data_IF_974194089842
#
_entry.id   IF_974194089842
#
_cell.length_a   1.000
_cell.length_b   1.000
_cell.length_c   1.000
_cell.angle_alpha   90.00
_cell.angle_beta   90.00
_cell.angle_gamma   90.00
#
_symmetry.space_group_name_H-M   'P 1'
#
loop_
_entity.id
_entity.type
_entity.pdbx_description
1 polymer ?
#
# COMPACT_ATOMS: atom_id res chain seq x y z
N UNK A 1 -19.74 -7.99 -66.93
CA UNK A 1 -20.70 -8.14 -65.47
C UNK A 1 -19.39 -8.24 -64.66
N UNK A 2 -19.46 -6.90 -63.36
CA UNK A 2 -18.33 -7.20 -62.35
C UNK A 2 -18.61 -8.30 -61.49
N UNK A 3 -17.50 -8.73 -60.44
CA UNK A 3 -18.26 -9.54 -59.46
C UNK A 3 -18.61 -8.68 -58.35
N UNK A 4 -19.46 -9.18 -57.43
CA UNK A 4 -20.27 -8.38 -56.80
C UNK A 4 -18.94 -8.15 -54.71
N UNK A 5 -19.25 -7.45 -54.03
CA UNK A 5 -18.14 -6.98 -53.19
C UNK A 5 -17.73 -8.23 -52.54
N UNK A 6 -16.13 -8.30 -51.90
CA UNK A 6 -15.21 -8.55 -50.85
C UNK A 6 -16.43 -9.18 -49.45
N UNK A 7 -16.89 -10.10 -48.97
CA UNK A 7 -17.19 -10.84 -47.62
C UNK A 7 -16.19 -9.84 -46.75
N UNK A 8 -16.29 -8.63 -46.26
CA UNK A 8 -15.47 -8.34 -45.05
C UNK A 8 -15.35 -9.09 -44.18
N UNK A 9 -14.09 -9.56 -44.00
CA UNK A 9 -13.54 -10.06 -42.96
C UNK A 9 -14.01 -9.55 -41.56
N UNK A 10 -15.15 -9.81 -40.52
CA UNK A 10 -15.12 -9.88 -39.32
C UNK A 10 -14.20 -10.35 -38.39
N UNK A 11 -13.30 -9.56 -38.71
CA UNK A 11 -12.41 -9.57 -37.07
C UNK A 11 -12.83 -9.92 -36.01
N UNK A 12 -12.66 -10.94 -35.23
CA UNK A 12 -12.99 -11.03 -34.36
C UNK A 12 -12.85 -10.00 -32.91
N UNK A 13 -14.20 -9.78 -32.82
CA UNK A 13 -13.89 -8.89 -31.44
C UNK A 13 -12.96 -9.59 -30.63
N UNK A 14 -11.61 -9.15 -30.09
CA UNK A 14 -11.28 -9.58 -28.83
C UNK A 14 -11.93 -9.09 -27.45
N UNK A 15 -13.09 -9.82 -27.50
CA UNK A 15 -13.57 -9.83 -26.25
C UNK A 15 -12.64 -10.13 -25.16
N UNK A 16 -12.06 -8.91 -24.40
CA UNK A 16 -11.68 -9.24 -22.90
C UNK A 16 -12.34 -9.69 -21.89
N UNK A 17 -12.09 -11.60 -22.20
CA UNK A 17 -13.00 -11.76 -20.85
C UNK A 17 -12.01 -11.03 -19.73
N UNK A 18 -12.34 -9.93 -18.97
CA UNK A 18 -12.06 -9.64 -17.90
C UNK A 18 -12.00 -10.68 -16.97
N UNK A 19 -11.28 -11.51 -16.62
CA UNK A 19 -11.75 -12.72 -15.50
C UNK A 19 -12.33 -12.36 -14.21
N UNK A 20 -13.81 -13.09 -13.77
CA UNK A 20 -14.39 -12.40 -12.86
C UNK A 20 -13.47 -13.43 -11.79
N UNK A 21 -12.74 -12.55 -11.68
CA UNK A 21 -11.84 -12.29 -10.22
C UNK A 21 -12.63 -11.52 -9.06
N UNK A 22 -13.06 -12.41 -8.37
CA UNK A 22 -14.24 -11.25 -7.62
C UNK A 22 -13.26 -10.44 -6.57
N UNK A 23 -14.12 -9.37 -5.93
CA UNK A 23 -13.10 -8.33 -5.43
C UNK A 23 -11.71 -9.00 -3.97
N UNK A 24 -12.20 -9.69 -3.99
CA UNK A 24 -11.09 -10.98 -3.03
C UNK A 24 -9.93 -11.13 -3.95
N UNK A 25 -9.36 -11.11 -5.17
CA UNK A 25 -8.21 -11.50 -5.77
C UNK A 25 -7.93 -10.27 -6.34
N UNK A 26 -8.59 -8.99 -6.63
CA UNK A 26 -7.96 -8.12 -7.45
C UNK A 26 -7.44 -6.61 -6.15
N UNK A 27 -7.88 -6.64 -5.48
CA UNK A 27 -7.70 -6.04 -3.72
C UNK A 27 -6.30 -6.53 -3.38
N UNK A 28 -5.90 -7.76 -3.25
CA UNK A 28 -4.46 -8.17 -2.37
C UNK A 28 -3.06 -7.79 -3.52
N UNK A 29 -3.19 -7.65 -4.78
CA UNK A 29 -2.69 -7.77 -6.34
C UNK A 29 -2.20 -5.98 -5.83
N UNK A 30 -3.27 -5.35 -5.52
CA UNK A 30 -3.26 -3.85 -5.61
C UNK A 30 -2.59 -3.52 -4.69
N UNK A 31 -3.09 -3.65 -3.18
CA UNK A 31 -2.40 -3.64 -1.82
C UNK A 31 -1.01 -4.17 -2.20
N UNK A 32 -0.34 -5.38 -2.55
CA UNK A 32 0.68 -5.45 -2.90
C UNK A 32 1.56 -4.24 -3.59
N UNK A 33 1.27 -4.20 -4.70
CA UNK A 33 1.62 -2.97 -5.14
C UNK A 33 2.34 -2.11 -4.36
N UNK A 34 1.00 -1.11 -3.89
CA UNK A 34 1.20 -0.04 -2.85
C UNK A 34 1.94 -0.23 -2.02
N UNK A 35 2.12 -1.38 -1.08
CA UNK A 35 3.06 -1.98 -0.36
C UNK A 35 4.62 -1.64 -0.69
N UNK A 36 4.88 -1.96 -1.72
CA UNK A 36 6.41 -2.07 -2.21
C UNK A 36 6.44 -0.45 -3.01
N UNK A 37 5.42 0.00 -3.06
CA UNK A 37 5.62 1.89 -3.69
C UNK A 37 5.93 2.50 -2.60
N UNK A 38 5.56 2.11 -1.35
CA UNK A 38 5.36 2.56 -0.44
C UNK A 38 6.64 2.63 0.83
N UNK A 39 7.15 1.26 0.40
CA UNK A 39 8.59 0.74 0.79
C UNK A 39 9.71 1.92 0.14
N UNK A 40 9.79 1.69 -1.26
CA UNK A 40 10.37 2.20 -1.73
C UNK A 40 10.59 4.09 -1.57
N UNK A 41 9.24 4.68 -1.62
CA UNK A 41 8.99 5.46 -0.96
C UNK A 41 9.85 6.13 0.23
N UNK A 42 9.28 5.01 1.62
CA UNK A 42 10.20 5.23 3.03
C UNK A 42 11.49 5.15 2.82
N UNK A 43 12.22 4.13 1.77
CA UNK A 43 13.56 4.22 1.83
C UNK A 43 14.29 5.01 1.27
N UNK A 44 13.98 5.75 -0.03
CA UNK A 44 14.29 7.31 -0.34
C UNK A 44 14.17 8.25 0.44
N UNK A 45 13.15 8.36 1.20
CA UNK A 45 12.91 9.60 2.37
C UNK A 45 14.30 9.67 3.47
N UNK A 46 14.09 7.97 3.75
CA UNK A 46 14.83 7.59 5.01
C UNK A 46 16.68 8.28 4.58
N UNK A 47 16.98 7.45 3.26
CA UNK A 47 18.39 7.27 2.89
C UNK A 47 18.17 9.32 3.36
N UNK A 48 17.47 9.91 1.73
CA UNK A 48 17.88 11.51 2.00
C UNK A 48 17.95 12.28 3.25
N UNK A 49 17.18 11.67 4.13
CA UNK A 49 16.67 12.57 5.18
C UNK A 49 18.01 12.56 6.31
N UNK A 50 18.71 10.97 6.25
CA UNK A 50 20.22 10.80 6.75
C UNK A 50 21.07 11.84 6.15
N UNK A 51 21.29 11.23 5.03
CA UNK A 51 22.27 12.03 4.07
C UNK A 51 22.24 13.93 4.20
N UNK A 52 20.32 14.57 4.74
CA UNK A 52 20.53 15.73 5.23
C UNK A 52 21.02 16.20 6.49
N UNK A 53 21.05 15.29 6.89
CA UNK A 53 21.47 15.27 8.85
C UNK A 53 22.95 15.90 8.50
N UNK A 54 23.43 14.90 7.79
CA UNK A 54 24.92 15.01 7.82
C UNK A 54 25.28 16.09 6.89
N UNK A 55 25.30 16.94 6.34
CA UNK A 55 25.37 18.13 5.48
C UNK A 55 24.74 18.67 5.30
N UNK A 56 23.82 19.26 5.96
CA UNK A 56 23.23 20.39 6.64
C UNK A 56 21.92 20.40 7.63
N UNK A 57 22.38 20.37 9.33
CA UNK A 57 21.75 20.31 10.17
C UNK A 57 20.63 21.16 9.86
N UNK A 58 20.76 22.41 9.94
CA UNK A 58 19.57 23.40 9.57
C UNK A 58 18.87 22.74 9.06
N UNK A 59 19.15 22.68 7.64
CA UNK A 59 17.92 22.18 6.47
C UNK A 59 16.74 20.76 7.36
N UNK A 60 18.01 19.85 7.65
CA UNK A 60 17.37 18.55 8.65
C UNK A 60 16.23 19.38 9.24
N UNK A 61 16.42 20.23 10.66
CA UNK A 61 15.74 20.77 11.26
C UNK A 61 14.20 21.39 11.10
N UNK A 62 14.47 22.03 9.86
CA UNK A 62 13.56 23.24 8.84
C UNK A 62 12.44 21.84 7.97
N UNK A 63 13.07 20.76 7.85
CA UNK A 63 12.59 19.71 7.23
C UNK A 63 11.55 18.73 8.26
N UNK A 64 12.14 18.96 9.65
CA UNK A 64 11.45 17.79 10.67
C UNK A 64 10.57 18.77 11.17
N UNK A 65 10.35 19.65 11.12
CA UNK A 65 9.20 20.89 11.85
C UNK A 65 7.85 20.79 10.19
N UNK A 66 8.19 20.71 9.12
CA UNK A 66 7.49 20.32 8.19
C UNK A 66 6.65 19.14 8.62
N UNK A 67 7.74 18.06 8.60
CA UNK A 67 7.00 16.85 8.90
C UNK A 67 5.59 16.68 9.79
N UNK A 68 5.87 17.69 11.17
CA UNK A 68 5.02 17.77 12.29
C UNK A 68 3.62 18.64 11.63
N UNK A 69 3.20 19.02 10.22
CA UNK A 69 2.45 19.46 9.55
C UNK A 69 1.48 18.27 9.83
N UNK A 70 0.18 18.69 10.17
CA UNK A 70 -0.82 17.52 10.19
C UNK A 70 -1.11 16.81 8.64
N UNK A 71 -0.97 17.84 7.44
CA UNK A 71 -1.30 16.81 6.30
C UNK A 71 -0.34 16.28 6.13
N UNK A 72 0.89 16.40 6.33
CA UNK A 72 1.89 15.46 6.23
C UNK A 72 1.96 14.23 6.85
N UNK A 73 1.76 14.60 8.42
CA UNK A 73 1.17 13.30 8.96
C UNK A 73 0.36 12.48 8.47
N UNK A 74 -0.48 13.04 7.77
CA UNK A 74 -1.60 11.56 7.13
C UNK A 74 -1.02 11.24 6.36
N UNK A 75 -0.20 12.06 5.10
CA UNK A 75 0.57 11.12 4.18
C UNK A 75 1.47 10.46 4.71
N UNK A 76 1.79 10.42 5.68
CA UNK A 76 2.88 9.67 6.88
C UNK A 76 1.97 8.50 7.14
N UNK A 77 1.13 8.16 7.79
CA UNK A 77 0.39 7.23 7.98
C UNK A 77 -0.13 6.62 6.87
N UNK A 78 -0.63 7.13 5.77
CA UNK A 78 -0.91 6.55 4.45
C UNK A 78 0.18 5.62 3.84
N UNK A 79 1.29 6.27 3.92
CA UNK A 79 2.76 5.15 3.28
C UNK A 79 2.74 4.37 4.48
N UNK A 80 3.10 4.69 5.99
CA UNK A 80 3.42 3.75 6.67
C UNK A 80 2.44 2.45 6.95
N UNK A 81 0.96 2.80 6.61
CA UNK A 81 0.20 1.44 6.52
C UNK A 81 0.35 1.07 5.44
N UNK A 82 0.65 1.43 4.27
CA UNK A 82 1.12 0.62 2.98
C UNK A 82 2.54 -0.26 3.38
N UNK A 83 3.81 -0.02 3.85
CA UNK A 83 4.64 -0.78 4.66
C UNK A 83 4.10 -1.91 5.66
N UNK A 84 3.22 -1.60 6.04
CA UNK A 84 2.27 -2.65 7.00
C UNK A 84 1.65 -3.67 6.54
N UNK A 85 0.92 -3.33 5.45
CA UNK A 85 0.52 -4.05 5.20
C UNK A 85 1.20 -5.28 3.69
N UNK A 86 2.11 -4.65 3.57
CA UNK A 86 3.48 -5.49 2.98
C UNK A 86 4.40 -6.03 3.40
N UNK A 87 4.85 -5.71 5.12
CA UNK A 87 5.12 -6.72 5.94
C UNK A 87 4.39 -7.91 6.38
N UNK A 88 3.21 -7.73 6.29
CA UNK A 88 2.16 -8.68 7.05
C UNK A 88 1.89 -9.45 5.94
N UNK A 89 1.80 -9.10 4.47
CA UNK A 89 1.65 -10.01 3.52
C UNK A 89 2.34 -10.78 2.99
N UNK A 90 3.84 -10.06 3.11
CA UNK A 90 4.82 -11.11 3.23
C UNK A 90 5.39 -12.20 4.30
N UNK A 91 4.70 -12.01 5.06
CA UNK A 91 4.82 -13.41 6.26
C UNK A 91 3.78 -14.33 5.88
N UNK A 92 2.39 -13.19 5.28
CA UNK A 92 1.66 -14.13 5.19
C UNK A 92 1.62 -15.30 3.93
N UNK A 93 2.64 -14.96 2.74
CA UNK A 93 3.20 -15.54 1.52
C UNK A 93 4.49 -16.16 1.95
N UNK A 94 5.04 -16.26 2.64
CA UNK A 94 6.20 -17.25 3.19
C UNK A 94 5.42 -18.04 3.98
N UNK A 95 4.38 -18.21 5.17
CA UNK A 95 3.86 -18.81 5.65
C UNK A 95 3.21 -19.73 4.03
N UNK A 96 2.55 -19.65 3.78
CA UNK A 96 1.91 -20.15 2.71
C UNK A 96 2.66 -20.91 1.98
N UNK A 97 4.07 -20.31 1.59
CA UNK A 97 5.15 -21.16 1.00
C UNK A 97 5.76 -22.55 1.92
N UNK A 98 5.89 -22.02 3.03
CA UNK A 98 6.09 -23.42 4.29
C UNK A 98 5.31 -24.61 4.28
N UNK A 99 4.46 -23.87 4.91
CA UNK A 99 3.04 -24.65 5.28
C UNK A 99 2.40 -25.43 4.35
N UNK A 100 2.32 -27.09 4.28
CA UNK A 100 1.73 -28.13 3.91
C UNK A 100 0.43 -28.46 4.31
N UNK A 101 -0.91 -28.05 3.46
CA UNK A 101 -2.12 -28.08 4.63
C UNK A 101 -2.81 -29.21 3.85
N UNK A 102 -3.57 -29.58 4.24
CA UNK A 102 -4.51 -30.39 3.28
C UNK A 102 -5.70 -29.77 2.98
N UNK A 103 -6.02 -28.60 3.24
CA UNK A 103 -6.81 -27.95 2.02
C UNK A 103 -6.12 -26.33 2.30
N UNK A 104 -5.15 -26.24 0.92
CA UNK A 104 -4.29 -25.06 0.89
C UNK A 104 -5.34 -23.85 0.65
N UNK A 105 -6.70 -24.10 -0.05
CA UNK A 105 -7.47 -22.76 -0.18
C UNK A 105 -7.82 -22.15 1.20
N UNK A 106 -8.32 -23.01 2.45
CA UNK A 106 -8.98 -22.88 3.33
C UNK A 106 -7.89 -21.93 4.03
N UNK A 107 -7.27 -23.08 4.41
CA UNK A 107 -5.56 -22.00 4.82
C UNK A 107 -5.49 -20.45 4.57
N UNK A 108 -5.25 -20.31 3.19
CA UNK A 108 -5.17 -19.09 2.34
C UNK A 108 -6.05 -18.10 2.74
N UNK A 109 -7.67 -18.75 2.74
CA UNK A 109 -8.47 -17.46 3.06
C UNK A 109 -8.19 -17.44 4.49
N UNK A 110 -7.96 -18.14 5.74
CA UNK A 110 -7.45 -18.04 7.13
C UNK A 110 -6.47 -16.49 7.41
N UNK A 111 -5.42 -17.31 6.82
CA UNK A 111 -4.28 -16.37 6.44
C UNK A 111 -4.80 -14.97 6.04
N UNK A 112 -5.53 -15.15 5.35
CA UNK A 112 -5.91 -13.48 4.39
C UNK A 112 -6.39 -12.34 5.40
N UNK A 113 -7.84 -13.06 6.04
CA UNK A 113 -8.74 -12.31 7.31
C UNK A 113 -7.65 -12.19 8.52
N UNK A 114 -6.62 -13.16 8.97
CA UNK A 114 -6.12 -13.00 10.29
C UNK A 114 -5.15 -11.63 9.31
N UNK A 115 -4.38 -11.38 7.99
CA UNK A 115 -3.24 -10.44 7.44
C UNK A 115 -4.00 -9.32 7.70
N UNK A 116 -5.59 -8.81 7.37
CA UNK A 116 -6.34 -7.77 7.19
C UNK A 116 -6.69 -7.30 8.76
N UNK A 117 -6.89 -8.16 9.54
CA UNK A 117 -7.18 -7.54 10.91
C UNK A 117 -6.08 -7.31 11.44
N UNK A 118 -4.69 -7.91 11.56
CA UNK A 118 -3.27 -7.30 12.05
C UNK A 118 -2.90 -6.41 11.33
N UNK A 119 -3.18 -6.11 9.77
CA UNK A 119 -2.82 -4.91 9.40
C UNK A 119 -4.11 -3.57 10.05
N UNK A 120 -5.01 -4.20 9.83
CA UNK A 120 -6.00 -2.86 10.70
C UNK A 120 -5.35 -2.21 11.69
N UNK A 121 -5.14 -3.28 12.63
CA UNK A 121 -4.65 -2.73 14.39
C UNK A 121 -3.32 -2.20 14.34
N UNK A 122 -2.61 -2.59 13.32
CA UNK A 122 -1.10 -2.28 13.15
C UNK A 122 -1.56 -0.54 12.98
N UNK A 123 -2.43 -0.13 11.85
CA UNK A 123 -2.59 1.09 10.87
C UNK A 123 -3.39 2.10 11.83
N UNK A 124 -4.65 1.66 12.88
CA UNK A 124 -5.29 1.92 13.84
C UNK A 124 -4.28 2.63 14.75
N UNK A 125 -3.65 1.42 15.32
CA UNK A 125 -2.34 1.76 16.56
C UNK A 125 -1.45 3.33 16.08
N UNK A 126 -0.81 3.21 15.36
CA UNK A 126 -0.22 4.33 14.22
C UNK A 126 -1.12 5.36 13.98
N UNK A 127 -2.18 5.74 13.44
CA UNK A 127 -2.85 6.35 13.52
C UNK A 127 -3.17 7.20 14.68
N UNK A 128 -3.61 6.40 15.30
CA UNK A 128 -3.68 7.15 16.59
C UNK A 128 -2.70 8.30 17.32
N UNK A 129 -1.19 7.12 17.43
CA UNK A 129 0.45 7.66 17.91
C UNK A 129 0.90 8.79 17.28
N UNK A 130 0.12 9.13 16.10
CA UNK A 130 0.89 10.28 14.77
C UNK A 130 -0.68 11.26 15.01
N UNK A 131 -1.68 11.00 14.82
CA UNK A 131 -3.02 12.48 14.86
C UNK A 131 -2.80 13.07 16.08
N UNK A 132 -3.04 12.11 17.10
CA UNK A 132 -2.91 12.76 18.50
C UNK A 132 -2.18 13.94 18.81
N UNK A 133 -0.77 13.35 18.70
CA UNK A 133 0.03 14.70 18.97
C UNK A 133 -0.13 15.97 17.87
N UNK A 134 -0.15 15.44 16.57
CA UNK A 134 -0.28 16.99 15.68
C UNK A 134 -1.49 17.65 15.72
N UNK A 135 -2.39 16.61 16.31
CA UNK A 135 -4.08 17.27 16.61
C UNK A 135 -4.01 18.38 17.84
N UNK A 136 -3.32 18.04 19.03
CA UNK A 136 -2.79 18.73 20.28
C UNK A 136 -2.17 19.83 19.90
N UNK A 137 -1.17 19.73 18.88
CA UNK A 137 -0.23 21.06 18.76
C UNK A 137 -1.22 21.75 17.45
N UNK A 138 -1.93 21.37 16.87
CA UNK A 138 -2.70 22.17 15.71
C UNK A 138 -3.72 23.13 16.22
N UNK A 139 -4.59 22.97 17.36
CA UNK A 139 -5.35 22.75 18.10
C UNK A 139 -5.30 23.60 19.10
N UNK A 140 -4.32 23.42 20.12
CA UNK A 140 -3.76 24.04 21.30
C UNK A 140 -3.31 25.40 21.58
N UNK A 141 -2.47 25.64 19.59
CA UNK A 141 -1.85 26.97 19.23
C UNK A 141 -3.13 28.07 18.95
N UNK A 142 -4.76 27.32 19.03
CA UNK A 142 -5.78 28.35 18.74
C UNK A 142 -6.36 28.66 19.88
N UNK A 143 -5.50 28.52 21.04
CA UNK A 143 -6.21 28.93 22.92
C UNK A 143 -5.39 30.25 23.42
#
# INVERSE_FOLDING_TARGET
MPPGPASRSARPARRRFLPRTGPGVRWPSRARTAGHLALGVVAVVSVLSWLLARLSPERYLRLVEVYRSLPVVVVVIAVLSGVAWFAVDTVRSLVCAIVTAPDPDRLRRLLLDSSVIAWLVLTVALAVALLVPAATETFGTLR
#
